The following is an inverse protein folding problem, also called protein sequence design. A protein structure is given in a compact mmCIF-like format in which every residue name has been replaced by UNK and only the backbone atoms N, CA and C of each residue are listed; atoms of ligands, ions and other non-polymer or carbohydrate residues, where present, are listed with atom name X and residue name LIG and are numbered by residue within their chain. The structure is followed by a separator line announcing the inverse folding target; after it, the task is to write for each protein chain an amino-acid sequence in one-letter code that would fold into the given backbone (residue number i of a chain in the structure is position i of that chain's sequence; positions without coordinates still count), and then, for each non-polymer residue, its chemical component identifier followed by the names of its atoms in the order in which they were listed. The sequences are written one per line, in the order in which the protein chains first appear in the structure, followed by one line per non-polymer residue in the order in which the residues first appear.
data_IF_177437623147
#
_entry.id   IF_177437623147
#
_cell.length_a   1.000
_cell.length_b   1.000
_cell.length_c   1.000
_cell.angle_alpha   90.00
_cell.angle_beta   90.00
_cell.angle_gamma   90.00
#
_symmetry.space_group_name_H-M   'P 1'
#
loop_
_entity.id
_entity.type
_entity.pdbx_description
1 polymer ?
#
# COMPACT_ATOMS: atom_id res chain seq x y z
N UNK A 1 33.43 -22.02 47.45
CA UNK A 1 32.83 -22.93 46.51
C UNK A 1 32.40 -22.21 44.99
N UNK A 2 32.61 -22.34 43.87
CA UNK A 2 32.46 -22.27 42.64
C UNK A 2 31.14 -22.12 42.86
N UNK A 3 30.52 -20.99 42.38
CA UNK A 3 29.26 -20.75 42.47
C UNK A 3 28.82 -21.01 40.87
N UNK A 4 28.40 -22.51 40.20
CA UNK A 4 28.39 -23.28 39.15
C UNK A 4 27.92 -21.86 37.68
N UNK A 5 28.61 -21.69 36.71
CA UNK A 5 27.97 -20.39 35.67
C UNK A 5 26.80 -20.95 35.43
N UNK A 6 26.04 -22.04 35.65
CA UNK A 6 24.80 -22.37 34.59
C UNK A 6 23.57 -21.02 35.95
N UNK A 7 23.55 -20.93 37.19
CA UNK A 7 23.00 -20.47 38.06
C UNK A 7 22.86 -18.77 37.82
N UNK A 8 23.60 -18.22 37.02
CA UNK A 8 23.08 -16.77 36.39
C UNK A 8 22.10 -17.14 35.00
N UNK A 9 22.63 -17.80 34.44
CA UNK A 9 21.84 -18.27 33.21
C UNK A 9 20.16 -18.88 33.68
N UNK A 10 19.55 -19.64 34.66
CA UNK A 10 18.79 -20.36 34.84
C UNK A 10 17.44 -19.49 34.85
N UNK A 11 17.33 -18.10 35.08
CA UNK A 11 16.21 -16.66 35.07
C UNK A 11 16.10 -16.92 33.73
N UNK A 12 16.76 -16.40 33.01
CA UNK A 12 16.31 -16.46 31.22
C UNK A 12 16.79 -17.75 30.69
N UNK A 13 16.60 -19.14 31.04
CA UNK A 13 16.23 -20.35 30.59
C UNK A 13 14.81 -20.38 31.20
N UNK A 14 14.43 -20.22 32.16
CA UNK A 14 12.99 -20.09 32.79
C UNK A 14 12.01 -18.89 31.91
N UNK A 15 12.70 -17.62 32.08
CA UNK A 15 11.65 -17.13 31.16
C UNK A 15 11.65 -17.47 30.08
N UNK A 16 12.39 -17.66 28.77
CA UNK A 16 12.60 -18.40 27.43
C UNK A 16 11.47 -19.39 27.50
N UNK A 17 11.79 -20.47 28.64
CA UNK A 17 10.88 -21.45 28.58
C UNK A 17 9.35 -21.36 28.72
N UNK A 18 9.16 -20.58 29.80
CA UNK A 18 7.51 -19.95 29.87
C UNK A 18 7.12 -19.16 28.31
N UNK A 19 7.81 -18.39 27.50
CA UNK A 19 7.66 -17.62 26.57
C UNK A 19 7.35 -18.43 25.66
N UNK A 20 7.92 -19.82 25.26
CA UNK A 20 8.37 -20.66 24.23
C UNK A 20 7.17 -21.89 24.23
N UNK A 21 7.23 -22.66 25.58
CA UNK A 21 6.68 -23.67 25.85
C UNK A 21 5.24 -23.71 26.87
N UNK A 22 4.91 -22.44 27.30
CA UNK A 22 4.00 -22.34 27.97
C UNK A 22 2.13 -21.55 27.81
N UNK A 23 1.30 -21.84 28.04
CA UNK A 23 -0.07 -20.81 27.85
C UNK A 23 -1.07 -21.53 29.12
N UNK A 24 -2.19 -21.02 28.55
CA UNK A 24 -2.96 -21.43 29.70
C UNK A 24 -3.78 -22.60 29.89
N UNK A 25 -3.60 -22.95 28.42
CA UNK A 25 -4.36 -25.03 28.45
C UNK A 25 -3.00 -25.48 28.60
N UNK A 26 -1.39 -25.06 28.34
CA UNK A 26 -0.27 -25.77 28.79
C UNK A 26 0.83 -25.54 29.60
N UNK A 27 0.02 -25.30 30.92
CA UNK A 27 1.03 -25.19 32.11
C UNK A 27 2.19 -25.77 32.21
N UNK A 28 3.24 -25.54 32.23
CA UNK A 28 3.93 -26.84 32.43
C UNK A 28 4.25 -27.07 34.31
N UNK A 29 4.28 -28.31 34.67
CA UNK A 29 4.76 -28.32 35.67
C UNK A 29 6.15 -28.64 36.48
N UNK A 30 6.11 -28.44 37.74
CA UNK A 30 7.63 -27.98 38.46
C UNK A 30 8.78 -29.26 38.34
N UNK A 31 8.28 -30.57 37.90
CA UNK A 31 8.91 -31.65 37.78
C UNK A 31 9.79 -31.64 36.07
N UNK A 32 8.86 -30.81 35.21
CA UNK A 32 9.10 -30.61 33.99
C UNK A 32 9.84 -29.68 33.78
N UNK A 33 9.88 -28.47 34.49
CA UNK A 33 10.58 -27.28 34.53
C UNK A 33 11.70 -27.70 35.07
N UNK A 34 12.16 -28.31 35.72
CA UNK A 34 13.33 -28.47 36.43
C UNK A 34 14.11 -29.93 35.59
N UNK A 35 13.49 -30.67 34.76
CA UNK A 35 13.80 -31.76 33.19
C UNK A 35 14.47 -30.69 32.41
N UNK A 36 13.79 -29.92 31.97
CA UNK A 36 13.89 -28.56 31.35
C UNK A 36 15.37 -28.18 31.58
N UNK A 37 15.63 -28.05 33.00
CA UNK A 37 16.60 -27.01 33.41
C UNK A 37 18.14 -28.05 33.10
N UNK A 38 17.82 -29.17 33.54
CA UNK A 38 18.60 -30.41 33.28
C UNK A 38 19.30 -30.84 31.92
N UNK A 39 18.09 -30.45 31.44
CA UNK A 39 18.45 -30.68 29.71
C UNK A 39 19.49 -29.34 28.95
N UNK A 40 19.39 -28.06 29.79
CA UNK A 40 20.12 -26.69 29.64
C UNK A 40 21.60 -26.88 30.41
N UNK A 41 21.69 -28.01 31.05
CA UNK A 41 23.06 -28.20 31.92
C UNK A 41 23.12 -27.28 33.56
N UNK A 42 21.74 -27.14 33.93
CA UNK A 42 21.24 -26.20 34.84
C UNK A 42 20.56 -26.62 35.94
N UNK A 43 21.06 -27.49 37.12
CA UNK A 43 20.65 -28.49 38.29
C UNK A 43 19.77 -27.05 39.02
N UNK A 44 18.35 -27.59 39.46
CA UNK A 44 17.54 -26.95 40.21
C UNK A 44 16.86 -27.74 40.95
N UNK A 45 16.42 -27.01 42.70
CA UNK A 45 15.10 -27.72 43.30
C UNK A 45 14.19 -27.31 43.00
N UNK A 46 13.33 -27.73 43.99
CA UNK A 46 12.25 -28.04 43.65
C UNK A 46 11.53 -25.81 44.28
N UNK A 47 12.53 -25.89 45.64
CA UNK A 47 12.26 -25.10 46.08
C UNK A 47 12.91 -23.46 45.90
N UNK A 48 13.99 -23.74 44.88
CA UNK A 48 14.57 -22.30 43.81
C UNK A 48 13.46 -22.14 42.79
N UNK A 49 13.27 -23.21 42.33
CA UNK A 49 11.68 -22.96 41.41
C UNK A 49 10.99 -21.93 41.39
N UNK A 50 10.48 -21.86 42.46
CA UNK A 50 9.16 -21.10 43.64
C UNK A 50 9.97 -19.80 43.83
N UNK A 51 10.50 -19.67 44.40
CA UNK A 51 11.84 -18.37 44.08
C UNK A 51 12.27 -17.20 43.18
N UNK A 52 12.75 -18.45 42.28
CA UNK A 52 13.25 -18.20 40.98
C UNK A 52 11.28 -17.24 40.04
N UNK A 53 10.19 -18.02 39.92
CA UNK A 53 8.97 -17.96 39.31
C UNK A 53 8.39 -16.45 39.79
N UNK A 54 8.23 -16.13 41.67
CA UNK A 54 8.08 -14.99 42.39
C UNK A 54 9.06 -14.40 42.07
N UNK A 55 10.57 -14.22 41.79
CA UNK A 55 11.33 -13.14 41.11
C UNK A 55 11.10 -12.77 39.65
N UNK A 56 10.57 -14.04 38.83
CA UNK A 56 10.25 -13.27 37.41
C UNK A 56 9.06 -12.21 37.38
N UNK A 57 7.88 -12.59 38.47
CA UNK A 57 7.02 -11.87 38.62
C UNK A 57 7.25 -10.62 39.09
N UNK A 58 7.73 -10.74 40.59
CA UNK A 58 8.14 -9.14 40.64
C UNK A 58 9.13 -8.38 39.95
N UNK A 59 9.71 -8.79 38.80
CA UNK A 59 10.42 -8.05 37.69
C UNK A 59 9.24 -7.85 36.78
N UNK A 60 8.48 -8.10 36.69
CA UNK A 60 7.02 -8.17 35.73
C UNK A 60 6.29 -8.62 35.19
N UNK A 61 6.92 -9.90 34.86
CA UNK A 61 6.08 -11.15 34.14
C UNK A 61 5.06 -11.56 34.99
N UNK A 62 3.97 -11.37 33.71
CA UNK A 62 2.79 -11.94 34.59
C UNK A 62 2.37 -14.02 34.60
N UNK A 63 3.90 -14.47 35.13
CA UNK A 63 3.43 -15.36 36.02
C UNK A 63 2.55 -16.57 36.33
N UNK A 64 1.84 -17.20 35.95
CA UNK A 64 0.62 -17.65 36.56
C UNK A 64 1.03 -18.79 37.00
N UNK A 65 0.45 -19.13 38.19
CA UNK A 65 0.03 -20.45 39.22
C UNK A 65 -0.91 -21.15 38.83
N UNK A 66 -1.20 -22.38 38.61
CA UNK A 66 -2.39 -23.27 38.18
C UNK A 66 -2.56 -23.91 39.82
N UNK A 67 -3.23 -24.22 39.71
CA UNK A 67 -3.50 -25.48 41.25
C UNK A 67 -4.42 -26.80 40.28
N UNK A 68 -4.09 -27.94 39.93
CA UNK A 68 -4.92 -28.81 39.92
C UNK A 68 -4.95 -29.86 40.57
N UNK A 69 -5.73 -31.01 41.09
CA UNK A 69 -6.02 -32.05 41.42
C UNK A 69 -4.68 -33.54 40.79
N UNK A 70 -4.07 -32.62 39.54
CA UNK A 70 -3.72 -33.91 38.61
C UNK A 70 -2.05 -33.47 38.29
N UNK A 71 -1.83 -32.16 39.15
CA UNK A 71 -0.61 -31.31 39.54
C UNK A 71 -0.40 -29.91 38.98
N UNK A 72 -0.59 -29.26 39.49
CA UNK A 72 0.17 -27.48 38.93
C UNK A 72 0.93 -27.70 38.23
N UNK A 73 0.97 -26.16 37.85
CA UNK A 73 1.78 -26.01 36.92
C UNK A 73 2.36 -24.32 36.46
N UNK A 74 2.90 -23.92 35.85
CA UNK A 74 3.10 -22.45 35.78
C UNK A 74 3.27 -22.08 34.55
N UNK A 75 2.44 -20.86 33.34
CA UNK A 75 2.42 -20.55 32.32
C UNK A 75 2.72 -19.03 32.67
N UNK A 76 3.00 -18.54 31.35
CA UNK A 76 3.16 -16.73 31.08
C UNK A 76 1.28 -16.78 30.92
N UNK A 77 1.08 -15.71 31.63
CA UNK A 77 -0.13 -15.05 31.42
C UNK A 77 -0.91 -14.00 30.53
N UNK A 78 0.47 -13.16 30.38
CA UNK A 78 0.44 -12.14 28.95
C UNK A 78 1.28 -11.89 28.66
N UNK A 79 1.35 -11.76 26.92
CA UNK A 79 2.54 -12.09 26.04
C UNK A 79 2.14 -10.77 25.63
N UNK A 80 3.77 -10.08 25.17
CA UNK A 80 3.39 -9.01 24.67
C UNK A 80 2.71 -8.64 23.12
N UNK A 81 2.25 -9.67 22.80
CA UNK A 81 1.41 -9.65 21.92
C UNK A 81 0.14 -10.54 21.69
N UNK A 82 -1.12 -10.61 21.38
CA UNK A 82 -1.76 -11.74 21.64
C UNK A 82 -1.43 -12.55 20.53
N UNK A 83 -2.33 -13.40 20.23
CA UNK A 83 -2.72 -14.30 19.06
C UNK A 83 -3.30 -13.71 17.72
N UNK A 84 -4.78 -13.03 18.11
CA UNK A 84 -5.41 -12.28 17.13
C UNK A 84 -3.91 -11.15 16.69
N UNK A 85 -3.28 -10.53 17.68
CA UNK A 85 -2.57 -9.48 16.72
C UNK A 85 -1.84 -10.19 15.93
N UNK A 86 -0.99 -11.23 16.43
CA UNK A 86 -0.14 -11.86 15.75
C UNK A 86 -0.71 -12.31 14.02
N UNK A 87 -1.83 -12.83 14.03
CA UNK A 87 -2.28 -12.96 13.44
C UNK A 87 -2.10 -12.21 11.75
N UNK A 88 -2.98 -11.01 12.49
CA UNK A 88 -3.39 -9.65 11.86
C UNK A 88 -1.69 -8.99 11.08
N UNK A 89 -0.92 -9.72 12.24
CA UNK A 89 0.52 -8.65 11.73
C UNK A 89 0.88 -10.16 10.09
N UNK A 90 0.99 -11.14 10.45
CA UNK A 90 1.25 -12.49 9.35
C UNK A 90 -0.24 -11.93 8.38
N UNK A 91 -0.66 -11.75 8.43
CA UNK A 91 -1.87 -11.11 7.04
C UNK A 91 -1.29 -10.17 6.34
N UNK A 92 -0.69 -9.44 6.98
CA UNK A 92 -0.52 -7.71 6.93
C UNK A 92 0.91 -8.34 6.22
N UNK A 93 1.72 -8.96 6.44
CA UNK A 93 3.42 -9.49 5.70
C UNK A 93 2.78 -10.04 4.59
N UNK A 94 1.83 -11.12 4.71
CA UNK A 94 1.72 -12.42 3.47
C UNK A 94 1.30 -11.72 2.39
N UNK A 95 -0.33 -10.44 2.86
CA UNK A 95 -1.08 -9.47 2.34
C UNK A 95 0.08 -8.55 1.11
N UNK A 96 1.07 -8.34 1.62
CA UNK A 96 1.96 -7.26 0.78
C UNK A 96 2.67 -7.37 -0.35
N UNK A 97 2.49 -6.78 -1.17
CA UNK A 97 3.15 -7.03 -2.38
C UNK A 97 4.45 -6.04 -2.57
N UNK A 98 4.91 -5.22 -1.54
CA UNK A 98 6.37 -4.85 -1.19
C UNK A 98 7.13 -5.55 -0.44
N UNK A 99 6.62 -6.98 0.36
CA UNK A 99 7.62 -7.30 0.85
C UNK A 99 7.87 -8.60 -0.28
N UNK A 100 9.02 -9.28 -0.37
CA UNK A 100 9.28 -10.05 -1.45
C UNK A 100 8.70 -11.67 -0.56
N UNK A 101 8.92 -12.60 -1.85
CA UNK A 101 8.55 -14.11 -1.05
C UNK A 101 9.12 -14.78 0.16
N UNK A 102 10.41 -14.63 -0.12
CA UNK A 102 11.31 -15.02 0.60
C UNK A 102 11.50 -14.36 2.11
N UNK A 103 11.47 -12.65 2.06
CA UNK A 103 11.37 -11.60 3.14
C UNK A 103 9.61 -12.23 3.82
N UNK A 104 8.82 -12.19 3.48
CA UNK A 104 7.84 -12.37 4.02
C UNK A 104 7.94 -13.88 4.79
N UNK A 105 8.19 -15.04 4.16
CA UNK A 105 8.34 -16.11 5.00
C UNK A 105 9.50 -16.26 6.07
N UNK A 106 10.60 -15.04 6.16
CA UNK A 106 11.31 -14.79 7.00
C UNK A 106 10.87 -13.91 8.04
N UNK A 107 9.89 -12.85 7.70
CA UNK A 107 9.16 -12.39 8.70
C UNK A 107 8.34 -13.12 9.79
N UNK A 108 7.23 -14.31 8.96
CA UNK A 108 6.30 -14.74 9.73
C UNK A 108 6.94 -16.00 10.31
N UNK A 109 8.43 -16.46 10.43
CA UNK A 109 9.03 -17.14 11.22
C UNK A 109 9.70 -16.31 12.55
N UNK A 110 9.59 -15.34 12.16
CA UNK A 110 10.19 -14.44 13.49
C UNK A 110 8.55 -14.46 14.29
N UNK A 111 7.36 -13.72 14.00
CA UNK A 111 6.42 -13.76 14.35
C UNK A 111 5.90 -15.17 14.84
N UNK A 112 6.03 -16.18 14.04
CA UNK A 112 6.20 -17.88 15.00
C UNK A 112 6.58 -18.11 16.04
N UNK A 113 7.90 -17.55 16.18
CA UNK A 113 9.24 -17.55 17.44
C UNK A 113 7.92 -16.89 18.53
N UNK A 114 7.87 -15.69 18.21
CA UNK A 114 6.83 -14.78 19.85
C UNK A 114 5.57 -15.47 20.06
N UNK A 115 4.72 -16.37 19.15
CA UNK A 115 3.98 -16.53 19.87
C UNK A 115 4.19 -18.02 20.57
N UNK A 116 5.45 -18.58 20.30
CA UNK A 116 5.37 -19.63 21.29
C UNK A 116 5.03 -20.99 20.74
N UNK A 117 5.12 -21.97 21.06
CA UNK A 117 5.36 -23.48 20.38
C UNK A 117 4.13 -23.97 20.12
N UNK A 118 2.98 -23.72 20.99
CA UNK A 118 1.40 -24.47 20.81
C UNK A 118 0.70 -23.27 20.11
N UNK A 119 1.22 -22.00 19.91
CA UNK A 119 0.42 -21.16 18.72
C UNK A 119 1.19 -21.04 18.00
N UNK A 120 2.25 -21.28 17.38
CA UNK A 120 2.83 -20.86 15.79
C UNK A 120 2.25 -21.61 14.97
N UNK A 121 1.59 -22.74 15.18
CA UNK A 121 0.63 -23.60 14.27
C UNK A 121 -0.19 -23.11 14.01
N UNK A 122 -1.18 -22.26 14.59
CA UNK A 122 -2.13 -21.50 14.55
C UNK A 122 -1.83 -20.14 14.02
N UNK A 123 -1.03 -19.81 13.81
CA UNK A 123 -0.77 -18.79 13.02
C UNK A 123 -0.80 -19.07 11.60
N UNK A 124 -0.42 -20.27 10.52
CA UNK A 124 -0.57 -20.93 9.48
C UNK A 124 -2.10 -20.81 8.96
N UNK A 125 -1.77 -20.11 8.29
CA UNK A 125 -2.46 -19.40 7.36
C UNK A 125 -4.22 -19.81 7.50
N UNK A 126 -4.83 -19.06 7.86
CA UNK A 126 -6.40 -19.02 7.27
C UNK A 126 -7.02 -18.24 6.40
N UNK A 127 -6.02 -16.95 5.54
CA UNK A 127 -6.17 -16.01 4.66
C UNK A 127 -5.32 -16.84 3.60
N UNK A 128 -6.24 -16.87 1.91
CA UNK A 128 -5.87 -16.79 1.17
C UNK A 128 -5.70 -15.43 0.42
N UNK A 129 -4.52 -15.16 0.27
CA UNK A 129 -4.44 -14.19 -0.90
C UNK A 129 -4.07 -14.53 -2.33
N UNK A 130 -5.32 -14.63 -2.81
CA UNK A 130 -5.20 -15.14 -4.19
C UNK A 130 -4.67 -13.88 -5.56
N UNK A 131 -3.42 -14.97 -5.81
CA UNK A 131 -2.35 -14.31 -7.85
C UNK A 131 -1.88 -13.01 -6.94
N UNK A 132 -1.35 -12.68 -5.82
CA UNK A 132 -0.48 -11.17 -5.65
C UNK A 132 0.56 -11.18 -6.21
N UNK A 133 1.22 -10.86 -7.32
CA UNK A 133 2.37 -10.96 -7.66
C UNK A 133 3.15 -9.80 -6.81
N UNK A 134 4.33 -10.54 -5.66
CA UNK A 134 5.02 -10.00 -4.66
C UNK A 134 6.24 -9.13 -5.92
N UNK A 135 6.65 -8.10 -5.30
CA UNK A 135 7.81 -7.49 -5.67
C UNK A 135 9.29 -8.40 -5.26
N UNK A 136 10.17 -8.98 -6.45
CA UNK A 136 11.47 -9.18 -6.50
C UNK A 136 12.67 -8.57 -5.88
N UNK A 137 12.42 -7.37 -5.79
CA UNK A 137 13.95 -6.34 -5.50
C UNK A 137 13.84 -6.59 -3.89
N UNK A 138 15.09 -7.09 -4.04
CA UNK A 138 15.48 -7.33 -2.06
C UNK A 138 15.91 -6.38 -1.51
N UNK A 139 16.69 -5.40 -2.61
CA UNK A 139 16.95 -3.97 -1.87
C UNK A 139 16.23 -3.17 -1.55
N UNK A 140 14.97 -3.25 -1.63
CA UNK A 140 13.91 -2.19 -0.90
C UNK A 140 13.93 -1.50 0.01
N UNK A 141 14.14 -2.78 1.06
CA UNK A 141 14.48 -2.19 3.29
C UNK A 141 15.57 -1.25 2.78
N UNK A 142 16.76 -1.51 2.09
CA UNK A 142 17.99 -1.05 2.23
C UNK A 142 17.90 0.64 1.57
N UNK A 143 16.71 0.76 0.14
CA UNK A 143 16.31 1.73 -0.19
C UNK A 143 15.88 3.02 0.74
N UNK A 144 14.39 1.74 1.60
CA UNK A 144 14.06 3.02 2.04
C UNK A 144 14.53 3.34 3.38
N UNK A 145 15.76 2.69 3.92
CA UNK A 145 15.90 2.99 5.00
C UNK A 145 17.43 4.06 4.22
N UNK A 146 17.88 3.71 3.53
CA UNK A 146 18.69 5.50 3.16
C UNK A 146 18.15 6.23 2.57
N UNK A 147 17.35 6.18 1.88
CA UNK A 147 15.67 7.21 1.77
C UNK A 147 15.46 8.47 3.13
N UNK A 148 15.04 7.90 4.12
CA UNK A 148 14.53 7.75 5.66
C UNK A 148 16.15 9.01 5.90
N UNK A 149 16.91 8.24 6.01
CA UNK A 149 18.28 8.68 6.13
C UNK A 149 18.84 10.11 5.90
N UNK A 150 18.76 9.89 4.16
CA UNK A 150 18.83 11.42 3.61
C UNK A 150 17.87 12.11 3.62
N UNK A 151 16.86 11.94 3.94
CA UNK A 151 15.49 13.14 4.49
C UNK A 151 15.78 13.57 5.85
N UNK A 152 16.47 12.74 6.63
CA UNK A 152 16.92 13.10 8.18
C UNK A 152 18.27 14.29 8.54
N UNK A 153 19.16 13.59 7.41
CA UNK A 153 20.78 13.93 6.58
C UNK A 153 20.47 15.29 5.99
N UNK A 154 19.07 15.73 5.23
CA UNK A 154 18.58 16.49 4.75
C UNK A 154 20.27 16.54 3.72
N UNK A 155 20.45 15.55 2.75
CA UNK A 155 20.88 14.95 1.86
C UNK A 155 20.45 14.74 0.69
N UNK A 156 20.91 14.51 -0.65
CA UNK A 156 20.11 14.28 -2.04
C UNK A 156 20.79 12.94 -1.80
N UNK A 157 20.03 12.30 -3.19
CA UNK A 157 20.03 10.90 -3.62
C UNK A 157 20.74 10.36 -4.80
N UNK A 158 20.89 9.54 -5.50
CA UNK A 158 21.11 9.07 -6.50
C UNK A 158 20.82 7.83 -6.49
N UNK A 159 20.18 7.12 -7.72
CA UNK A 159 19.63 5.95 -8.02
C UNK A 159 19.32 5.51 -9.13
N UNK A 160 19.40 4.08 -9.64
CA UNK A 160 18.98 3.93 -11.00
C UNK A 160 17.59 3.75 -10.83
N UNK A 161 17.04 4.20 -11.93
CA UNK A 161 15.83 3.82 -12.14
C UNK A 161 15.00 2.87 -13.08
N UNK A 162 14.21 2.10 -12.93
CA UNK A 162 14.46 0.75 -13.41
C UNK A 162 13.04 0.59 -14.11
N UNK A 163 13.10 -0.34 -15.39
CA UNK A 163 11.97 -0.66 -16.36
C UNK A 163 11.52 -1.69 -16.35
N UNK A 164 10.00 -2.67 -16.07
CA UNK A 164 9.41 -3.56 -17.17
C UNK A 164 10.27 -3.66 -18.72
N UNK A 165 11.00 -4.58 -19.22
CA UNK A 165 11.28 -4.73 -20.52
C UNK A 165 10.40 -5.73 -21.20
N UNK A 166 9.99 -6.21 -22.69
CA UNK A 166 9.12 -7.64 -22.97
C UNK A 166 9.51 -9.14 -22.38
N UNK A 167 10.83 -8.87 -21.99
CA UNK A 167 11.14 -10.18 -21.09
C UNK A 167 10.90 -10.36 -19.79
N UNK A 168 10.02 -9.78 -19.11
CA UNK A 168 9.62 -9.33 -18.26
C UNK A 168 11.13 -9.22 -17.08
N UNK A 169 11.97 -8.89 -17.61
CA UNK A 169 13.31 -7.88 -16.84
C UNK A 169 13.17 -6.67 -16.38
N UNK A 170 13.56 -6.20 -14.72
CA UNK A 170 13.89 -4.59 -14.67
C UNK A 170 14.94 -4.55 -14.97
N UNK A 171 15.33 -3.29 -16.05
CA UNK A 171 16.51 -2.76 -16.86
C UNK A 171 16.41 -1.11 -16.21
N UNK A 172 17.31 -0.73 -16.27
CA UNK A 172 17.88 0.75 -16.11
C UNK A 172 17.22 1.64 -17.52
N UNK A 173 16.06 2.13 -17.07
CA UNK A 173 15.23 3.37 -17.55
C UNK A 173 16.65 4.09 -18.39
N UNK A 174 16.08 4.48 -19.96
CA UNK A 174 16.90 5.71 -20.15
C UNK A 174 17.36 6.57 -20.05
N UNK A 175 18.11 7.79 -20.12
CA UNK A 175 18.55 9.00 -19.56
C UNK A 175 19.17 8.75 -17.81
N UNK A 176 20.36 7.99 -17.90
CA UNK A 176 21.03 7.73 -16.64
C UNK A 176 20.76 7.89 -15.57
N UNK A 177 21.56 7.70 -14.01
CA UNK A 177 21.10 7.80 -13.36
C UNK A 177 20.35 9.09 -12.63
N UNK A 178 19.88 9.27 -11.62
CA UNK A 178 18.55 10.12 -10.97
C UNK A 178 19.34 10.79 -9.23
N UNK A 179 19.50 11.55 -9.73
CA UNK A 179 19.95 12.53 -8.69
C UNK A 179 18.93 14.23 -7.93
N UNK A 180 18.22 13.28 -6.89
CA UNK A 180 17.14 14.07 -6.54
C UNK A 180 16.91 14.28 -4.92
N UNK A 181 16.34 15.07 -4.52
CA UNK A 181 16.07 15.80 -2.90
C UNK A 181 14.90 15.06 -2.43
N UNK A 182 15.18 13.79 -1.57
CA UNK A 182 14.14 13.06 -1.10
C UNK A 182 13.24 13.96 -0.19
N UNK A 183 12.18 14.02 -0.26
CA UNK A 183 11.54 14.93 0.82
C UNK A 183 10.00 14.09 1.41
N UNK A 184 9.52 13.03 1.07
CA UNK A 184 8.88 12.06 1.71
C UNK A 184 8.04 10.79 1.23
N UNK A 185 8.32 10.06 1.98
CA UNK A 185 8.04 8.77 1.26
C UNK A 185 6.92 8.17 2.06
N UNK A 186 5.71 8.29 0.89
CA UNK A 186 4.47 8.11 0.52
C UNK A 186 3.77 6.39 0.33
N UNK A 187 3.13 6.27 1.09
CA UNK A 187 2.51 4.83 1.25
C UNK A 187 0.78 4.78 0.71
N UNK A 188 1.42 4.02 -0.50
CA UNK A 188 -0.38 4.33 -1.51
C UNK A 188 -0.50 2.78 -2.49
N UNK A 189 -1.50 2.22 -2.67
CA UNK A 189 -2.08 1.29 -3.23
C UNK A 189 -0.46 -0.04 -3.04
N UNK A 190 -0.68 -0.34 -1.94
CA UNK A 190 0.57 -0.86 -1.46
C UNK A 190 2.13 -0.86 -2.19
N UNK A 191 1.93 0.56 -2.73
CA UNK A 191 3.86 0.63 -2.79
C UNK A 191 4.23 1.68 -2.05
N UNK A 192 5.43 1.89 -1.59
CA UNK A 192 6.15 3.33 -1.31
C UNK A 192 6.28 3.91 -2.86
N UNK A 193 6.10 5.32 -2.80
CA UNK A 193 6.14 6.41 -3.47
C UNK A 193 7.00 7.09 -2.99
N UNK A 194 8.27 7.96 -3.47
CA UNK A 194 9.69 9.16 -3.20
C UNK A 194 9.04 9.68 -3.75
N UNK A 195 8.33 10.88 -3.03
CA UNK A 195 8.48 12.10 -4.07
C UNK A 195 9.48 13.21 -3.42
N UNK A 196 9.97 13.35 -4.60
CA UNK A 196 11.35 13.52 -4.47
C UNK A 196 11.59 15.43 -5.53
N UNK A 197 12.58 16.22 -4.60
CA UNK A 197 12.32 17.23 -6.31
C UNK A 197 14.07 16.65 -7.28
N UNK A 198 13.46 17.22 -8.54
CA UNK A 198 14.20 17.12 -9.68
C UNK A 198 14.81 18.38 -10.10
N UNK A 199 16.25 18.77 -9.76
CA UNK A 199 16.52 19.98 -9.79
C UNK A 199 17.08 20.22 -11.38
N UNK A 200 16.88 19.36 -12.33
CA UNK A 200 16.77 19.68 -13.78
C UNK A 200 15.36 20.17 -14.45
N UNK A 201 14.40 19.45 -13.55
CA UNK A 201 13.55 19.85 -14.13
C UNK A 201 12.55 20.82 -13.29
N UNK A 202 13.22 21.32 -11.98
CA UNK A 202 12.34 22.44 -11.45
C UNK A 202 11.29 21.91 -10.46
N UNK A 203 10.89 20.76 -10.55
CA UNK A 203 9.58 19.93 -10.06
C UNK A 203 9.89 18.93 -9.29
N UNK A 204 8.75 18.31 -8.16
CA UNK A 204 8.61 17.40 -7.79
C UNK A 204 7.93 16.36 -8.17
N UNK A 205 8.73 14.83 -8.20
CA UNK A 205 8.53 14.14 -9.28
C UNK A 205 7.86 12.55 -8.12
N UNK A 206 7.50 11.58 -8.74
CA UNK A 206 7.21 10.75 -7.82
C UNK A 206 8.14 9.53 -8.59
N UNK A 207 8.60 8.53 -7.83
CA UNK A 207 9.17 7.11 -8.21
C UNK A 207 9.07 6.10 -7.23
N UNK A 208 8.33 5.14 -7.89
CA UNK A 208 8.58 3.95 -7.10
C UNK A 208 9.54 3.48 -6.45
N UNK A 209 9.82 2.74 -5.36
CA UNK A 209 10.80 2.40 -4.61
C UNK A 209 11.10 1.00 -4.46
N UNK A 210 10.23 0.16 -5.33
CA UNK A 210 10.27 -1.08 -5.73
C UNK A 210 11.27 -1.26 -6.73
N UNK A 211 11.06 -0.05 -7.77
CA UNK A 211 11.58 0.06 -9.15
C UNK A 211 13.18 1.06 -9.31
N UNK A 212 13.90 1.47 -7.64
CA UNK A 212 14.89 2.03 -7.27
C UNK A 212 16.06 1.12 -7.25
N UNK A 213 16.77 1.21 -7.80
CA UNK A 213 18.00 0.23 -7.78
C UNK A 213 19.37 1.20 -7.26
N UNK A 214 20.18 1.03 -6.51
CA UNK A 214 21.33 1.47 -5.92
C UNK A 214 21.37 2.68 -5.54
N UNK A 215 20.50 2.79 -4.32
CA UNK A 215 20.14 3.80 -3.67
C UNK A 215 21.18 4.59 -2.64
N UNK A 216 21.82 5.47 -3.15
CA UNK A 216 22.80 6.21 -2.49
C UNK A 216 22.71 7.16 -1.57
N UNK A 217 23.19 8.06 -0.60
CA UNK A 217 23.39 9.40 0.03
C UNK A 217 24.13 10.21 -0.46
N UNK A 218 24.24 11.48 -1.13
CA UNK A 218 25.37 11.91 -1.59
C UNK A 218 25.61 12.55 -0.23
N UNK A 219 26.71 13.71 -0.68
CA UNK A 219 27.54 14.76 0.07
C UNK A 219 26.60 15.95 0.10
N UNK A 220 25.38 15.97 -0.88
CA UNK A 220 25.12 17.66 -1.35
C UNK A 220 23.78 17.46 -0.61
N UNK A 221 23.26 18.76 -0.11
CA UNK A 221 22.28 19.23 0.30
C UNK A 221 21.10 18.96 -0.64
N UNK A 222 20.00 18.60 0.67
CA UNK A 222 18.48 19.17 -0.47
C UNK A 222 18.30 19.96 -0.71
N UNK A 223 17.78 19.97 -2.02
CA UNK A 223 16.98 20.89 -2.65
C UNK A 223 15.43 21.55 -2.82
N UNK A 224 14.77 22.50 -3.31
CA UNK A 224 13.24 22.47 -3.12
C UNK A 224 12.54 22.83 -2.43
N UNK A 225 12.96 23.22 -1.32
CA UNK A 225 12.02 23.51 0.10
C UNK A 225 11.09 24.04 -0.12
N UNK A 226 11.04 24.97 -1.11
CA UNK A 226 9.75 25.77 -1.52
C UNK A 226 9.02 25.34 -2.57
N UNK A 227 9.22 24.01 -2.88
CA UNK A 227 8.58 23.70 -3.67
C UNK A 227 7.24 22.75 -3.42
N UNK A 228 8.66 22.34 -1.95
CA UNK A 228 7.72 21.01 -1.60
C UNK A 228 7.13 21.51 -0.31
N UNK A 229 7.44 22.67 0.35
CA UNK A 229 6.49 23.17 1.25
C UNK A 229 5.10 23.86 0.58
N UNK A 230 4.96 23.99 -0.78
CA UNK A 230 3.55 24.02 -1.54
C UNK A 230 2.76 23.44 -1.38
N UNK A 231 3.34 21.95 -1.26
CA UNK A 231 2.32 20.77 -1.10
C UNK A 231 1.76 20.47 -0.04
N UNK A 232 0.81 20.53 0.64
CA UNK A 232 0.02 19.38 1.02
C UNK A 232 0.24 18.04 0.97
N UNK A 233 1.15 17.05 1.37
CA UNK A 233 1.19 15.97 1.38
C UNK A 233 -0.24 15.44 1.41
N UNK A 234 -1.08 15.13 2.53
CA UNK A 234 -1.86 14.46 2.90
C UNK A 234 -3.34 15.15 1.61
N UNK A 235 -3.67 16.01 1.07
CA UNK A 235 -4.50 16.57 0.12
C UNK A 235 -3.87 15.93 -1.21
N UNK A 236 -2.46 16.23 -1.34
CA UNK A 236 -1.88 16.01 -2.78
C UNK A 236 -1.78 14.23 -3.10
N UNK A 237 -2.13 13.62 -1.63
CA UNK A 237 -1.73 11.97 -1.65
C UNK A 237 -3.26 11.81 -2.45
N UNK A 238 -4.46 12.27 -1.44
CA UNK A 238 -6.06 11.87 -1.85
C UNK A 238 -6.15 12.45 -3.12
N UNK A 239 -5.75 13.19 -3.58
CA UNK A 239 -5.95 14.13 -5.09
C UNK A 239 -5.45 13.45 -6.00
N UNK A 240 -4.36 12.96 -5.87
CA UNK A 240 -3.28 12.04 -7.05
C UNK A 240 -4.20 10.19 -7.49
N UNK A 241 -4.66 9.70 -8.46
CA UNK A 241 -4.44 8.39 -8.45
C UNK A 241 -3.65 7.84 -8.67
N UNK A 242 -3.04 6.81 -8.14
CA UNK A 242 -2.08 5.45 -8.58
C UNK A 242 -0.57 6.67 -8.84
N UNK A 243 -0.84 7.86 -7.90
CA UNK A 243 0.82 8.82 -7.76
C UNK A 243 0.99 9.55 -9.22
N UNK A 244 0.26 9.22 -10.53
CA UNK A 244 0.38 9.67 -12.17
C UNK A 244 0.11 11.18 -11.67
N UNK A 245 1.13 11.94 -12.52
CA UNK A 245 0.81 13.31 -12.54
C UNK A 245 -0.39 13.81 -13.55
N UNK A 246 -1.19 14.33 -13.15
CA UNK A 246 -2.09 15.22 -14.06
C UNK A 246 -2.25 16.48 -13.47
N UNK A 247 -3.00 17.29 -14.61
CA UNK A 247 -3.73 18.83 -14.36
C UNK A 247 -4.50 18.71 -13.26
N UNK A 248 -4.47 19.40 -11.82
CA UNK A 248 -5.14 19.67 -10.78
C UNK A 248 -6.65 20.67 -11.39
N UNK A 249 -7.33 19.68 -11.15
CA UNK A 249 -8.66 20.10 -11.58
C UNK A 249 -10.04 19.74 -10.46
N UNK A 250 -11.20 21.22 -9.82
CA UNK A 250 -11.82 20.84 -9.55
C UNK A 250 -13.02 19.74 -10.01
N UNK A 251 -13.20 18.43 -10.10
CA UNK A 251 -14.40 17.71 -10.97
C UNK A 251 -15.53 17.70 -9.73
N UNK A 252 -16.49 17.86 -10.99
CA UNK A 252 -18.01 17.97 -10.50
C UNK A 252 -18.18 16.35 -10.59
N UNK A 253 -19.10 15.52 -9.72
CA UNK A 253 -19.31 14.26 -10.40
C UNK A 253 -20.64 13.84 -9.73
N UNK A 254 -21.82 12.99 -10.52
CA UNK A 254 -22.81 12.17 -9.92
C UNK A 254 -22.89 11.07 -10.26
N UNK A 255 -23.48 10.62 -9.11
CA UNK A 255 -23.21 9.14 -8.53
C UNK A 255 -24.90 8.44 -7.99
N UNK A 256 -24.33 7.42 -8.13
CA UNK A 256 -26.22 6.19 -7.75
C UNK A 256 -25.80 6.25 -5.88
N UNK A 257 -26.59 6.80 -5.45
CA UNK A 257 -26.64 6.21 -4.03
C UNK A 257 -26.11 5.47 -3.04
N UNK A 258 -26.11 4.04 -3.99
CA UNK A 258 -24.92 2.44 -3.91
C UNK A 258 -24.10 3.06 -3.63
N UNK A 259 -23.53 3.85 -3.97
CA UNK A 259 -21.84 4.26 -4.80
C UNK A 259 -21.02 4.67 -3.31
N UNK A 260 -22.03 5.67 -2.32
CA UNK A 260 -21.86 6.21 -1.33
C UNK A 260 -20.60 5.82 -0.86
N UNK A 261 -20.10 4.67 -0.66
CA UNK A 261 -19.42 3.95 0.65
C UNK A 261 -17.85 4.09 -0.58
N UNK A 262 -17.99 3.47 -2.06
CA UNK A 262 -17.12 3.89 -2.94
C UNK A 262 -16.65 5.29 -2.87
N UNK A 263 -17.21 6.06 -2.86
CA UNK A 263 -16.82 7.40 -2.94
C UNK A 263 -16.12 7.93 -1.61
N UNK A 264 -16.39 7.58 -0.59
CA UNK A 264 -16.28 7.94 1.00
C UNK A 264 -14.97 7.21 1.34
N UNK A 265 -14.88 6.01 0.35
CA UNK A 265 -13.12 4.98 0.39
C UNK A 265 -12.01 5.99 -0.07
N UNK A 266 -12.81 6.40 -1.17
CA UNK A 266 -11.72 7.24 -2.16
C UNK A 266 -11.46 8.90 -2.03
N UNK A 267 -12.62 9.62 -1.62
CA UNK A 267 -12.19 10.58 -1.48
C UNK A 267 -12.53 11.52 0.32
N UNK A 268 -12.52 10.79 1.01
CA UNK A 268 -12.48 10.34 2.36
C UNK A 268 -14.05 11.21 2.76
N UNK A 269 -14.24 11.34 3.87
CA UNK A 269 -15.65 11.26 4.97
C UNK A 269 -15.99 13.37 4.53
N UNK A 270 -14.59 14.00 4.51
CA UNK A 270 -14.58 15.42 4.18
C UNK A 270 -15.03 16.14 3.27
N UNK A 271 -15.40 14.79 1.90
CA UNK A 271 -15.63 15.42 0.30
C UNK A 271 -16.92 15.89 0.42
N UNK A 272 -17.49 17.18 -0.29
CA UNK A 272 -18.54 17.80 -0.96
C UNK A 272 -19.72 17.04 -1.44
N UNK A 273 -20.07 16.48 -0.64
CA UNK A 273 -21.49 15.74 -1.07
C UNK A 273 -22.94 16.34 -0.87
N UNK A 274 -23.47 16.30 -2.06
CA UNK A 274 -24.50 17.04 -1.93
C UNK A 274 -25.69 16.08 -2.79
N UNK A 275 -26.90 15.67 -1.56
CA UNK A 275 -28.14 14.91 -2.44
C UNK A 275 -29.02 15.68 -3.64
N UNK A 276 -28.99 14.94 -4.96
CA UNK A 276 -29.46 16.03 -5.77
C UNK A 276 -31.14 15.14 -6.16
N UNK A 277 -31.36 13.66 -5.62
CA UNK A 277 -32.89 12.96 -5.55
C UNK A 277 -32.41 11.85 -4.65
N UNK A 278 -33.80 11.18 -4.21
CA UNK A 278 -33.40 9.84 -3.50
C UNK A 278 -32.58 8.84 -4.05
N UNK A 279 -32.41 8.60 -5.04
CA UNK A 279 -31.28 7.94 -6.21
C UNK A 279 -30.01 8.28 -6.28
N UNK A 280 -29.79 9.66 -6.37
CA UNK A 280 -28.49 10.38 -6.70
C UNK A 280 -28.03 10.97 -5.60
N UNK A 281 -26.32 11.53 -6.21
CA UNK A 281 -26.04 12.66 -5.06
C UNK A 281 -24.72 12.91 -5.96
N UNK A 282 -23.83 14.12 -5.65
CA UNK A 282 -23.68 14.82 -6.72
C UNK A 282 -22.46 15.26 -5.63
N UNK A 283 -21.21 15.38 -6.34
CA UNK A 283 -19.22 15.11 -5.17
C UNK A 283 -19.03 16.06 -6.04
N UNK A 284 -18.32 17.04 -5.13
CA UNK A 284 -17.54 17.77 -6.10
C UNK A 284 -16.11 18.03 -5.16
N UNK A 285 -15.27 17.35 -5.82
CA UNK A 285 -13.48 17.03 -5.58
C UNK A 285 -12.75 17.77 -6.56
N UNK A 286 -11.44 18.15 -5.91
CA UNK A 286 -10.04 18.08 -6.46
C UNK A 286 -9.79 17.21 -6.93
N UNK A 287 -9.60 16.75 -8.13
CA UNK A 287 -8.49 15.49 -8.48
C UNK A 287 -7.48 15.94 -9.65
N UNK A 288 -6.44 15.30 -9.48
CA UNK A 288 -5.42 15.28 -10.58
C UNK A 288 -6.02 14.74 -11.80
N UNK A 289 -6.70 15.02 -12.94
CA UNK A 289 -7.16 14.71 -13.98
C UNK A 289 -6.27 14.07 -14.73
N UNK A 290 -6.51 12.01 -15.03
CA UNK A 290 -5.43 11.73 -15.56
C UNK A 290 -5.97 10.16 -16.23
N UNK A 291 -5.28 9.51 -16.60
CA UNK A 291 -6.09 8.03 -17.32
C UNK A 291 -6.47 6.85 -16.42
N UNK A 292 -5.85 7.15 -15.16
CA UNK A 292 -6.08 6.27 -13.73
C UNK A 292 -7.33 6.49 -13.14
N UNK A 293 -6.98 8.17 -13.51
CA UNK A 293 -9.04 8.96 -12.84
C UNK A 293 -10.11 8.11 -14.11
N UNK A 294 -9.58 8.19 -14.92
CA UNK A 294 -11.17 7.81 -15.31
C UNK A 294 -11.17 6.70 -15.84
N UNK A 295 -9.57 5.44 -15.64
CA UNK A 295 -9.89 3.94 -15.08
C UNK A 295 -10.84 3.74 -13.82
N UNK A 296 -10.49 4.51 -13.02
CA UNK A 296 -11.25 4.06 -11.44
C UNK A 296 -12.79 4.41 -11.95
N UNK A 297 -13.19 5.65 -12.20
CA UNK A 297 -14.66 5.71 -13.09
C UNK A 297 -15.22 4.75 -13.89
N UNK A 298 -14.46 4.09 -14.48
CA UNK A 298 -14.87 3.35 -15.63
C UNK A 298 -15.12 2.10 -15.05
N UNK A 299 -14.50 1.33 -14.29
CA UNK A 299 -14.35 0.74 -13.00
C UNK A 299 -15.16 0.62 -11.97
N UNK A 300 -15.98 1.94 -11.63
CA UNK A 300 -17.13 2.01 -10.78
C UNK A 300 -18.20 1.28 -11.42
N UNK A 301 -18.34 2.04 -13.12
CA UNK A 301 -19.55 1.65 -13.96
C UNK A 301 -19.88 0.06 -14.11
N UNK A 302 -18.72 -0.59 -13.60
CA UNK A 302 -19.06 -1.86 -13.99
C UNK A 302 -19.09 -3.13 -12.45
N UNK A 303 -20.44 -3.33 -12.48
CA UNK A 303 -20.96 -4.37 -11.75
C UNK A 303 -20.70 -5.83 -12.63
N UNK A 304 -19.52 -6.88 -11.78
CA UNK A 304 -19.72 -7.71 -12.21
C UNK A 304 -20.90 -8.74 -12.08
N UNK A 305 -21.50 -8.98 -12.60
CA UNK A 305 -22.73 -10.36 -12.47
C UNK A 305 -24.11 -10.17 -13.56
N UNK A 306 -24.39 -8.81 -13.78
CA UNK A 306 -25.18 -8.58 -15.18
C UNK A 306 -25.26 -9.43 -16.67
N UNK A 307 -26.26 -10.70 -16.48
CA UNK A 307 -26.45 -11.12 -18.13
C UNK A 307 -27.56 -10.49 -18.81
N UNK A 308 -26.93 -8.95 -18.89
CA UNK A 308 -28.14 -8.09 -19.28
C UNK A 308 -27.25 -7.30 -20.02
N UNK A 309 -26.34 -6.95 -21.16
CA UNK A 309 -25.67 -6.68 -22.40
C UNK A 309 -26.84 -4.85 -23.18
N UNK A 310 -28.16 -5.60 -22.72
CA UNK A 310 -28.89 -4.36 -23.56
C UNK A 310 -29.02 -2.91 -22.33
N UNK A 311 -29.14 -3.25 -20.95
CA UNK A 311 -29.85 -2.16 -19.84
C UNK A 311 -28.29 -1.67 -19.58
N UNK A 312 -27.42 -2.10 -19.77
CA UNK A 312 -26.49 -1.40 -19.26
C UNK A 312 -25.79 -0.18 -20.04
N UNK A 313 -26.25 -0.17 -21.58
CA UNK A 313 -26.44 0.69 -22.91
C UNK A 313 -26.90 2.37 -22.11
N UNK A 314 -28.31 1.74 -21.44
CA UNK A 314 -28.94 3.21 -20.92
C UNK A 314 -28.46 3.71 -19.54
N UNK A 315 -27.89 2.93 -18.60
CA UNK A 315 -26.93 2.92 -17.61
C UNK A 315 -25.24 3.73 -18.10
N UNK A 316 -24.88 4.08 -18.93
CA UNK A 316 -23.63 4.05 -18.85
C UNK A 316 -24.25 5.65 -19.40
N UNK A 317 -25.52 5.67 -20.29
CA UNK A 317 -26.11 6.99 -20.86
C UNK A 317 -26.51 7.91 -19.29
N UNK A 318 -27.30 7.35 -18.85
CA UNK A 318 -27.75 7.64 -17.36
C UNK A 318 -26.75 8.56 -16.22
N UNK A 319 -25.89 7.98 -15.99
CA UNK A 319 -25.05 7.56 -14.66
C UNK A 319 -23.99 8.58 -14.39
N UNK A 320 -22.97 9.09 -15.13
CA UNK A 320 -22.28 9.95 -15.10
C UNK A 320 -22.23 11.27 -15.86
N UNK A 321 -22.40 12.14 -15.44
CA UNK A 321 -22.29 13.58 -15.88
C UNK A 321 -20.88 14.25 -15.10
N UNK A 322 -19.78 14.60 -16.16
CA UNK A 322 -18.41 15.17 -15.38
C UNK A 322 -18.41 16.25 -16.08
N UNK A 323 -19.13 17.27 -15.57
CA UNK A 323 -18.68 18.86 -15.51
C UNK A 323 -17.10 19.55 -15.13
N UNK A 324 -15.91 19.42 -16.25
CA UNK A 324 -14.86 19.95 -15.77
C UNK A 324 -15.41 21.33 -15.39
N UNK A 325 -14.92 22.37 -14.74
CA UNK A 325 -14.70 23.69 -14.45
C UNK A 325 -14.52 24.80 -15.41
N UNK A 326 -14.03 24.28 -16.55
CA UNK A 326 -14.00 25.96 -17.92
C UNK A 326 -14.98 24.58 -18.57
N UNK A 327 -16.09 26.04 -18.98
CA UNK A 327 -17.25 26.16 -19.96
C UNK A 327 -16.88 25.20 -21.23
N UNK A 328 -17.64 24.60 -21.72
CA UNK A 328 -17.50 23.42 -23.48
C UNK A 328 -17.24 24.88 -24.17
N UNK A 329 -17.62 25.75 -24.25
CA UNK A 329 -17.21 27.05 -25.16
C UNK A 329 -15.75 26.85 -25.02
N UNK A 330 -14.84 26.96 -23.89
CA UNK A 330 -13.35 27.45 -23.63
C UNK A 330 -12.52 26.26 -24.22
N UNK A 331 -12.87 25.23 -24.02
CA UNK A 331 -12.57 23.65 -24.67
C UNK A 331 -12.27 23.63 -25.70
N UNK A 332 -13.38 24.18 -26.65
CA UNK A 332 -13.83 24.00 -28.69
C UNK A 332 -12.68 25.49 -28.18
N UNK A 333 -12.72 26.23 -27.63
CA UNK A 333 -11.79 27.73 -28.14
C UNK A 333 -10.18 26.93 -28.08
N UNK A 334 -9.76 26.24 -27.09
CA UNK A 334 -8.75 25.71 -27.09
C UNK A 334 -8.16 24.78 -28.09
N UNK A 335 -8.96 23.93 -28.58
CA UNK A 335 -8.95 23.03 -29.26
C UNK A 335 -9.04 23.15 -30.91
N UNK A 336 -9.49 24.69 -31.25
CA UNK A 336 -9.66 25.19 -32.76
C UNK A 336 -8.29 26.05 -32.80
N UNK A 337 -7.23 26.29 -31.92
CA UNK A 337 -6.38 27.27 -31.81
C UNK A 337 -5.31 26.15 -32.59
N UNK A 338 -5.18 24.50 -32.03
CA UNK A 338 -3.90 23.90 -32.16
C UNK A 338 -4.47 22.58 -32.99
N UNK A 339 -5.73 22.15 -34.01
CA UNK A 339 -6.19 21.27 -34.69
C UNK A 339 -6.32 21.39 -35.91
N UNK A 340 -6.57 20.43 -36.60
CA UNK A 340 -6.69 20.82 -38.20
C UNK A 340 -8.16 21.51 -38.62
N UNK A 341 -8.18 21.96 -39.39
CA UNK A 341 -9.68 22.85 -39.71
C UNK A 341 -11.00 21.96 -39.84
N UNK A 342 -10.32 20.54 -40.10
CA UNK A 342 -11.63 19.43 -40.76
C UNK A 342 -12.08 19.07 -39.39
N UNK A 343 -11.38 18.75 -38.00
CA UNK A 343 -11.87 18.34 -36.89
C UNK A 343 -12.85 19.33 -36.05
N UNK A 344 -12.58 20.90 -36.52
CA UNK A 344 -13.72 21.65 -35.92
C UNK A 344 -14.95 21.84 -36.36
N UNK A 345 -14.98 21.71 -37.69
CA UNK A 345 -16.55 21.10 -38.28
C UNK A 345 -17.25 20.09 -38.15
N UNK A 346 -16.11 18.93 -37.51
CA UNK A 346 -16.81 17.78 -37.11
C UNK A 346 -17.63 17.82 -35.78
N UNK A 347 -16.72 18.20 -34.91
CA UNK A 347 -17.15 19.02 -33.68
C UNK A 347 -18.73 19.86 -33.57
N UNK A 348 -19.04 20.57 -34.45
CA UNK A 348 -19.93 21.35 -34.59
C UNK A 348 -21.16 20.79 -34.92
N UNK A 349 -21.25 19.84 -35.74
CA UNK A 349 -21.99 19.08 -36.12
C UNK A 349 -23.39 18.18 -35.16
N UNK A 350 -24.31 18.58 -35.12
CA UNK A 350 -25.08 18.49 -33.97
C UNK A 350 -26.35 17.02 -34.47
N UNK A 351 -25.81 16.28 -35.35
CA UNK A 351 -26.19 15.07 -36.00
C UNK A 351 -25.45 14.13 -35.46
N UNK A 352 -24.33 14.05 -35.26
CA UNK A 352 -22.95 13.81 -34.91
C UNK A 352 -23.22 12.66 -33.19
N UNK A 353 -23.51 14.11 -32.31
CA UNK A 353 -23.74 14.00 -30.82
C UNK A 353 -25.30 12.98 -30.42
N UNK A 354 -25.34 13.14 -31.54
CA UNK A 354 -27.44 12.48 -31.30
C UNK A 354 -26.87 10.60 -31.84
N UNK A 355 -26.13 10.44 -32.08
CA UNK A 355 -26.11 9.02 -33.08
C UNK A 355 -24.66 8.02 -31.65
N UNK A 356 -24.59 8.71 -30.33
CA UNK A 356 -23.64 8.07 -29.34
C UNK A 356 -22.21 7.74 -29.86
N UNK A 357 -21.36 8.47 -30.56
CA UNK A 357 -19.93 8.34 -30.13
C UNK A 357 -19.70 8.94 -29.15
N UNK A 358 -18.79 7.75 -28.12
CA UNK A 358 -17.80 8.05 -27.42
C UNK A 358 -16.71 8.95 -27.52
N UNK A 359 -16.37 10.13 -28.06
CA UNK A 359 -14.68 10.12 -27.72
C UNK A 359 -14.04 9.73 -26.49
N UNK A 360 -13.23 9.29 -26.11
CA UNK A 360 -11.92 8.98 -26.14
C UNK A 360 -11.31 9.96 -26.28
N UNK A 361 -11.19 11.36 -25.64
CA UNK A 361 -9.69 11.64 -26.66
C UNK A 361 -8.63 11.87 -25.38
N UNK A 362 -7.48 10.77 -26.05
CA UNK A 362 -5.88 10.39 -25.30
C UNK A 362 -5.14 11.43 -26.07
N UNK A 363 -5.32 12.94 -25.30
CA UNK A 363 -4.14 13.73 -25.51
C UNK A 363 -2.52 13.10 -24.79
N UNK A 364 -2.31 12.24 -25.48
CA UNK A 364 -0.67 12.35 -25.31
C UNK A 364 -0.25 12.38 -26.78
N UNK A 365 0.60 13.84 -26.95
CA UNK A 365 0.82 14.04 -28.51
C UNK A 365 1.13 13.41 -29.34
N UNK A 366 -0.16 13.38 -30.19
CA UNK A 366 -0.16 13.04 -31.80
C UNK A 366 -1.10 11.71 -31.95
N UNK A 367 -1.73 11.67 -31.28
CA UNK A 367 -2.60 10.34 -31.85
C UNK A 367 -4.00 10.57 -31.21
N UNK A 368 -4.72 10.55 -32.03
CA UNK A 368 -6.19 10.51 -32.10
C UNK A 368 -7.29 9.06 -32.29
N UNK A 369 -7.71 8.41 -31.11
CA UNK A 369 -8.67 7.41 -31.07
C UNK A 369 -9.86 7.69 -31.41
N UNK A 370 -10.18 7.23 -32.88
CA UNK A 370 -12.12 6.88 -32.68
C UNK A 370 -12.63 5.56 -32.59
N UNK A 371 -14.05 5.76 -31.76
CA UNK A 371 -14.11 4.57 -31.27
C UNK A 371 -15.67 4.60 -32.08
N UNK A 372 -16.21 3.64 -33.50
CA UNK A 372 -17.57 3.52 -33.47
C UNK A 372 -18.33 2.35 -32.39
N UNK A 373 -19.24 2.36 -31.55
CA UNK A 373 -19.92 1.53 -31.01
C UNK A 373 -20.78 0.74 -31.51
N UNK A 374 -21.01 0.94 -33.00
CA UNK A 374 -22.23 0.19 -33.58
C UNK A 374 -21.51 -0.58 -34.39
N UNK A 375 -20.20 -0.48 -34.69
CA UNK A 375 -19.36 -1.81 -35.68
C UNK A 375 -17.93 -2.05 -35.41
N UNK A 376 -17.93 -2.16 -34.30
CA UNK A 376 -16.32 -2.43 -33.48
C UNK A 376 -15.04 -1.68 -34.66
N UNK A 377 -15.36 -1.05 -35.54
CA UNK A 377 -14.06 -0.44 -36.04
C UNK A 377 -13.49 0.61 -35.05
N UNK A 378 -12.33 0.40 -35.20
CA UNK A 378 -11.72 1.02 -34.14
C UNK A 378 -10.17 2.03 -35.61
N UNK A 379 -10.48 3.07 -35.63
CA UNK A 379 -9.23 4.29 -36.41
C UNK A 379 -8.50 4.54 -35.93
N UNK A 380 -7.68 4.48 -36.48
CA UNK A 380 -6.13 5.10 -35.82
C UNK A 380 -5.76 6.05 -37.02
N UNK A 381 -5.88 7.72 -36.41
CA UNK A 381 -4.91 8.95 -37.24
C UNK A 381 -3.94 9.43 -36.53
N UNK A 382 -2.69 8.95 -36.83
CA UNK A 382 -1.78 9.21 -37.18
C UNK A 382 -1.29 10.89 -37.87
N UNK A 383 -1.34 11.65 -37.19
CA UNK A 383 -0.75 12.88 -37.68
C UNK A 383 0.32 12.90 -38.28
N UNK A 384 1.21 12.60 -39.63
CA UNK A 384 2.36 12.49 -40.11
C UNK A 384 2.68 14.21 -39.89
N UNK A 385 3.53 14.81 -38.49
CA UNK A 385 4.74 16.13 -38.61
C UNK A 385 5.05 16.11 -39.96
#
# INVERSE_FOLDING_TARGET
MAKSSGQKLKLLYLIKMLQENTDENHPMSTPDIIKYLENQGIHAERKSIYSDMESLADFGYDVVQVQSRLGGGYYLGSREFELPELKLLVDAVQSSRFITTKKSRDLIRKLEQIAGKNDAGKLQRQVYVAGRIKTENESIYYNIDAIHRAIQENRQITFVYLDWNLRKELVPRPGGDKCVSPWALIWRDENYYLAAYDSEAKVIKHYRVDKMGQVEVTVSPREGVKQFSQIDVTSYTNQTFGMFAGEESVVTMEFPKRLIGVVLDRFGREVDIRPMSDTVFRVRAKVAVSGQFFGWLAGIGRMPGSQRRKQYRSVMHSGFRIFCGNSREQQIKNLSKNSPPFLYSFLKNPSLTRQGFFFILITSTHNILLSDADKHHIWYLQTLS
#
